data_IF_869838073145
#
_entry.id   IF_869838073145
#
_cell.length_a   1.000
_cell.length_b   1.000
_cell.length_c   1.000
_cell.angle_alpha   90.00
_cell.angle_beta   90.00
_cell.angle_gamma   90.00
#
_symmetry.space_group_name_H-M   'P 1'
#
loop_
_entity.id
_entity.type
_entity.pdbx_description
1 polymer ?
#
# COMPACT_ATOMS: atom_id res chain seq x y z
N UNK A 1 5.05 -52.69 21.57
CA UNK A 1 6.00 -51.85 20.90
C UNK A 1 5.10 -50.83 22.10
N UNK A 2 6.61 -50.39 23.04
CA UNK A 2 6.40 -49.58 24.42
C UNK A 2 5.89 -48.62 24.31
N UNK A 3 4.59 -48.20 24.80
CA UNK A 3 4.22 -46.51 25.49
C UNK A 3 5.62 -44.98 25.53
N UNK A 4 6.59 -45.71 26.08
CA UNK A 4 7.82 -44.54 26.16
C UNK A 4 8.19 -44.35 24.58
N UNK A 5 8.48 -44.73 24.11
CA UNK A 5 8.92 -44.45 22.42
C UNK A 5 8.00 -43.47 21.37
N UNK A 6 6.85 -43.91 22.15
CA UNK A 6 5.49 -43.37 21.59
C UNK A 6 5.70 -41.66 21.99
N UNK A 7 5.72 -41.43 23.69
CA UNK A 7 5.62 -40.24 24.45
C UNK A 7 6.73 -39.82 23.47
N UNK A 8 7.90 -40.18 23.48
CA UNK A 8 9.34 -39.47 22.98
C UNK A 8 9.48 -39.02 21.40
N UNK A 9 8.95 -39.49 20.97
CA UNK A 9 8.17 -39.48 19.28
C UNK A 9 7.03 -37.79 19.45
N UNK A 10 6.45 -38.11 19.96
CA UNK A 10 4.99 -37.34 19.95
C UNK A 10 5.22 -36.16 21.01
N UNK A 11 6.55 -35.52 21.87
CA UNK A 11 6.75 -34.62 23.00
C UNK A 11 6.95 -33.47 22.23
N UNK A 12 8.43 -33.46 20.87
CA UNK A 12 8.96 -32.72 20.22
C UNK A 12 7.41 -31.77 19.26
N UNK A 13 6.70 -32.93 18.87
CA UNK A 13 5.62 -32.39 17.88
C UNK A 13 4.51 -31.52 18.77
N UNK A 14 4.29 -31.90 20.04
CA UNK A 14 3.65 -31.09 21.12
C UNK A 14 3.84 -29.76 21.21
N UNK A 15 5.17 -30.10 21.77
CA UNK A 15 6.25 -28.65 22.12
C UNK A 15 6.38 -27.83 20.60
N UNK A 16 6.55 -28.32 19.52
CA UNK A 16 6.36 -27.82 18.22
C UNK A 16 5.12 -26.83 18.10
N UNK A 17 3.82 -28.19 18.37
CA UNK A 17 2.72 -26.97 17.74
C UNK A 17 2.16 -25.78 18.93
N UNK A 18 3.10 -26.11 19.98
CA UNK A 18 2.61 -25.11 21.28
C UNK A 18 3.43 -23.58 21.04
N UNK A 19 4.85 -24.00 19.94
CA UNK A 19 5.22 -23.44 19.87
C UNK A 19 4.71 -22.51 18.33
N UNK A 20 4.50 -23.15 17.35
CA UNK A 20 3.85 -22.68 16.33
C UNK A 20 2.59 -21.63 16.60
N UNK A 21 1.80 -22.25 18.10
CA UNK A 21 0.58 -21.29 18.22
C UNK A 21 1.09 -20.07 18.70
N UNK A 22 1.75 -20.04 20.08
CA UNK A 22 2.27 -18.88 20.28
C UNK A 22 3.04 -17.59 19.40
N UNK A 23 3.91 -18.11 18.25
CA UNK A 23 4.17 -17.13 17.04
C UNK A 23 3.06 -16.78 16.20
N UNK A 24 2.20 -17.68 16.14
CA UNK A 24 1.16 -17.52 15.60
C UNK A 24 0.48 -16.31 15.93
N UNK A 25 0.24 -16.17 17.22
CA UNK A 25 -0.68 -15.60 18.11
C UNK A 25 0.17 -14.05 18.27
N UNK A 26 1.60 -13.46 18.18
CA UNK A 26 2.37 -12.70 18.60
C UNK A 26 2.50 -12.13 17.11
N UNK A 27 2.64 -13.06 15.78
CA UNK A 27 2.47 -12.77 14.25
C UNK A 27 1.00 -12.12 14.51
N UNK A 28 0.08 -12.94 14.60
CA UNK A 28 -1.39 -12.68 14.80
C UNK A 28 -1.84 -10.97 15.09
N UNK A 29 -1.21 -10.67 16.56
CA UNK A 29 -1.84 -9.22 17.29
C UNK A 29 -0.65 -8.45 16.62
N UNK A 30 0.07 -8.71 15.97
CA UNK A 30 1.24 -7.39 15.69
C UNK A 30 0.67 -6.68 14.23
N UNK A 31 0.35 -8.05 13.31
CA UNK A 31 -0.69 -8.10 11.96
C UNK A 31 -2.11 -7.01 12.48
N UNK A 32 -2.42 -7.29 13.62
CA UNK A 32 -3.80 -6.37 13.35
C UNK A 32 -3.18 -5.47 13.69
N UNK A 33 -2.29 -5.23 15.22
CA UNK A 33 -2.23 -3.62 15.51
C UNK A 33 -1.33 -3.17 14.05
N UNK A 34 -0.12 -3.30 13.37
CA UNK A 34 0.33 -3.09 12.34
C UNK A 34 -0.93 -2.40 11.49
N UNK A 35 -1.95 -3.30 10.82
CA UNK A 35 -3.10 -3.00 10.51
C UNK A 35 -4.19 -1.58 10.65
N UNK A 36 -4.32 -1.30 12.16
CA UNK A 36 -4.44 -0.65 12.66
C UNK A 36 -3.84 0.92 12.47
N UNK A 37 -2.76 0.60 12.95
CA UNK A 37 -1.65 1.99 12.56
C UNK A 37 -1.45 2.30 11.13
N UNK A 38 -1.71 1.75 10.40
CA UNK A 38 -1.45 2.12 8.97
C UNK A 38 -2.55 2.50 8.59
N UNK A 39 -3.77 2.45 8.89
CA UNK A 39 -5.19 2.99 8.63
C UNK A 39 -5.47 4.27 9.27
N UNK A 40 -5.17 4.44 10.35
CA UNK A 40 -5.00 5.79 10.98
C UNK A 40 -3.36 6.96 10.45
N UNK A 41 -2.31 6.24 9.72
CA UNK A 41 -1.41 6.24 9.12
C UNK A 41 -1.89 7.11 7.65
N UNK A 42 -2.99 6.62 7.22
CA UNK A 42 -3.15 6.78 5.88
C UNK A 42 -4.46 7.77 6.18
N UNK A 43 -5.23 7.77 6.98
CA UNK A 43 -6.13 8.47 7.61
C UNK A 43 -5.77 10.07 7.32
N UNK A 44 -4.61 9.96 8.19
CA UNK A 44 -3.70 11.51 8.87
C UNK A 44 -3.24 11.80 7.30
N UNK A 45 -2.46 10.68 6.44
CA UNK A 45 -2.17 11.68 5.45
C UNK A 45 -2.99 11.98 4.55
N UNK A 46 -4.75 11.49 4.28
CA UNK A 46 -5.53 12.02 3.66
C UNK A 46 -5.87 13.79 4.21
N UNK A 47 -6.08 13.60 5.26
CA UNK A 47 -6.65 14.92 6.24
C UNK A 47 -5.89 16.17 5.51
N UNK A 48 -4.47 15.80 6.06
CA UNK A 48 -3.19 16.59 4.94
C UNK A 48 -3.46 17.20 4.31
N UNK A 49 -3.29 16.16 3.17
CA UNK A 49 -4.32 16.49 1.74
C UNK A 49 -5.29 17.37 1.34
N UNK A 50 -6.12 17.26 2.21
CA UNK A 50 -7.57 17.89 2.27
C UNK A 50 -7.28 19.35 2.82
N UNK A 51 -6.33 19.81 3.92
CA UNK A 51 -6.06 21.17 3.86
C UNK A 51 -5.36 22.19 3.18
N UNK A 52 -4.78 21.00 2.17
CA UNK A 52 -4.14 21.71 0.84
C UNK A 52 -4.45 22.50 -0.02
N UNK A 53 -4.19 23.56 -0.58
CA UNK A 53 -5.23 23.92 -1.54
C UNK A 53 -4.84 23.29 -3.48
N UNK A 54 -6.19 22.12 -3.43
CA UNK A 54 -5.80 21.57 -4.15
C UNK A 54 -7.25 21.05 -5.35
N UNK A 55 -6.63 21.06 -6.57
CA UNK A 55 -7.69 21.03 -7.76
C UNK A 55 -8.58 19.90 -7.47
N UNK A 56 -9.84 19.85 -7.72
CA UNK A 56 -11.10 18.66 -7.42
C UNK A 56 -10.61 17.33 -8.60
N UNK A 57 -9.62 17.40 -9.20
CA UNK A 57 -9.51 16.09 -10.05
C UNK A 57 -8.18 15.51 -9.28
N UNK A 58 -7.13 15.81 -8.27
CA UNK A 58 -6.24 15.89 -7.62
C UNK A 58 -6.69 14.94 -6.09
N UNK A 59 -8.05 15.47 -5.49
CA UNK A 59 -8.56 15.41 -4.65
C UNK A 59 -9.26 13.49 -4.94
N UNK A 60 -10.17 13.92 -6.24
CA UNK A 60 -10.66 12.56 -6.33
C UNK A 60 -9.14 11.23 -6.98
N UNK A 61 -7.92 11.68 -6.92
CA UNK A 61 -7.15 10.67 -7.42
C UNK A 61 -6.46 10.46 -5.61
N UNK A 62 -6.38 11.07 -4.87
CA UNK A 62 -5.99 10.99 -3.46
C UNK A 62 -6.93 10.04 -2.45
N UNK A 63 -8.41 10.65 -3.07
CA UNK A 63 -9.68 9.46 -2.40
C UNK A 63 -9.20 8.19 -2.94
N UNK A 64 -9.37 7.89 -4.13
CA UNK A 64 -9.17 6.60 -4.59
C UNK A 64 -8.00 5.65 -4.57
N UNK A 65 -6.45 6.43 -3.83
CA UNK A 65 -5.29 5.76 -3.51
C UNK A 65 -5.72 5.38 -1.82
N UNK A 66 -6.60 6.43 -1.29
CA UNK A 66 -6.47 6.09 0.21
C UNK A 66 -7.55 5.01 0.21
N UNK A 67 -8.59 4.88 -0.57
CA UNK A 67 -9.65 3.81 -0.34
C UNK A 67 -8.66 2.36 -0.92
N UNK A 68 -7.42 2.12 -1.50
CA UNK A 68 -6.91 1.24 -1.61
C UNK A 68 -6.32 0.83 -0.68
N UNK A 69 -5.29 1.87 -0.10
CA UNK A 69 -4.48 1.40 1.22
C UNK A 69 -5.51 0.93 2.27
N UNK A 70 -6.43 1.51 2.07
CA UNK A 70 -7.34 1.70 3.50
C UNK A 70 -8.33 -0.07 3.55
N UNK A 71 -8.08 -0.31 1.94
CA UNK A 71 -8.68 -1.72 2.16
C UNK A 71 -7.50 -2.71 2.47
N UNK A 72 -6.39 -2.47 1.60
CA UNK A 72 -4.44 -3.09 2.36
C UNK A 72 -4.82 -3.51 4.12
N UNK A 73 -4.78 -1.96 4.39
CA UNK A 73 -4.54 -2.31 6.01
C UNK A 73 -5.58 -3.05 6.55
N UNK A 74 -7.08 -3.00 6.35
CA UNK A 74 -8.04 -3.84 6.54
C UNK A 74 -7.89 -5.39 6.39
N UNK A 75 -7.35 -5.91 5.31
CA UNK A 75 -7.11 -7.41 4.95
C UNK A 75 -5.68 -7.75 5.50
N UNK A 76 -4.53 -6.78 6.20
CA UNK A 76 -3.77 -6.86 7.11
C UNK A 76 -4.44 -7.36 8.52
N UNK A 77 -5.12 -6.29 8.66
CA UNK A 77 -5.65 -6.55 10.08
C UNK A 77 -6.33 -7.87 10.25
N UNK A 78 -7.41 -7.94 9.12
CA UNK A 78 -8.48 -9.39 8.91
C UNK A 78 -7.08 -10.51 9.17
N UNK A 79 -6.61 -10.74 8.61
CA UNK A 79 -5.37 -11.88 8.60
C UNK A 79 -4.65 -11.95 9.77
N UNK A 80 -4.13 -10.83 10.22
CA UNK A 80 -3.90 -11.02 12.10
C UNK A 80 -4.72 -11.44 12.77
N UNK A 81 -6.00 -11.24 12.48
CA UNK A 81 -6.83 -12.21 13.24
C UNK A 81 -7.36 -13.42 13.05
N UNK A 82 -7.11 -13.64 12.10
CA UNK A 82 -7.12 -15.13 11.57
C UNK A 82 -5.91 -16.10 12.02
N UNK A 83 -4.83 -15.51 11.98
CA UNK A 83 -3.26 -16.01 12.25
C UNK A 83 -3.49 -16.27 13.62
N UNK A 84 -4.04 -15.08 14.86
CA UNK A 84 -4.39 -15.12 16.38
C UNK A 84 -5.54 -16.18 16.66
N UNK A 85 -6.55 -16.33 15.55
CA UNK A 85 -7.30 -17.82 15.72
C UNK A 85 -6.52 -19.27 15.73
N UNK A 86 -5.34 -19.19 15.45
CA UNK A 86 -4.79 -20.47 15.04
C UNK A 86 -4.15 -20.92 16.46
N UNK A 87 -4.06 -19.92 17.99
CA UNK A 87 -3.53 -20.47 18.99
C UNK A 87 -5.01 -21.10 19.78
N UNK A 88 -6.18 -20.86 19.26
CA UNK A 88 -7.35 -21.62 19.67
C UNK A 88 -7.69 -22.65 19.06
N UNK A 89 -6.94 -23.18 17.93
CA UNK A 89 -7.44 -24.38 17.32
C UNK A 89 -6.33 -25.86 18.13
N UNK A 90 -7.21 -26.41 18.78
CA UNK A 90 -6.94 -27.91 19.25
C UNK A 90 -6.66 -29.33 18.19
N UNK A 91 -7.62 -29.20 17.15
CA UNK A 91 -8.03 -30.20 16.51
C UNK A 91 -6.95 -29.87 15.18
N UNK A 92 -6.37 -31.33 14.81
CA UNK A 92 -5.18 -31.11 13.89
C UNK A 92 -5.85 -30.71 12.35
N UNK A 93 -6.66 -31.94 12.63
CA UNK A 93 -7.92 -31.66 10.99
C UNK A 93 -8.01 -30.22 10.84
N UNK A 94 -8.60 -29.43 11.69
CA UNK A 94 -9.41 -28.05 11.90
C UNK A 94 -8.16 -27.29 11.58
N UNK A 95 -6.79 -27.75 12.39
CA UNK A 95 -5.90 -26.89 11.55
C UNK A 95 -5.08 -26.51 10.54
N UNK A 96 -4.85 -27.72 10.19
CA UNK A 96 -4.16 -27.87 8.55
C UNK A 96 -5.70 -27.13 7.42
N UNK A 97 -7.00 -27.26 8.01
CA UNK A 97 -7.88 -26.48 7.22
C UNK A 97 -7.56 -25.03 7.00
N UNK A 98 -7.57 -24.59 8.09
CA UNK A 98 -7.59 -23.06 8.77
C UNK A 98 -6.13 -22.29 8.45
N UNK A 99 -4.88 -23.38 8.45
CA UNK A 99 -3.57 -22.85 7.57
C UNK A 99 -4.08 -22.63 6.16
N UNK A 100 -4.53 -23.77 5.31
CA UNK A 100 -4.60 -24.03 3.83
C UNK A 100 -5.92 -22.53 3.59
N UNK A 101 -6.82 -22.29 4.54
CA UNK A 101 -7.77 -20.66 3.93
C UNK A 101 -6.76 -19.56 3.83
N UNK A 102 -6.03 -19.59 4.93
CA UNK A 102 -4.87 -18.44 5.44
C UNK A 102 -3.90 -18.60 4.03
N UNK A 103 -3.01 -19.63 3.55
CA UNK A 103 -2.18 -19.41 2.50
C UNK A 103 -3.00 -19.61 1.13
N UNK A 104 -4.37 -19.51 1.02
CA UNK A 104 -5.14 -19.22 -0.46
C UNK A 104 -5.58 -17.71 -0.31
N UNK A 105 -6.15 -17.20 0.60
CA UNK A 105 -5.97 -15.34 0.90
C UNK A 105 -4.19 -15.12 0.79
N UNK A 106 -3.28 -15.52 1.18
CA UNK A 106 -2.29 -14.81 0.76
C UNK A 106 -2.09 -14.73 -0.51
N UNK A 107 -2.39 -15.79 -1.22
CA UNK A 107 -2.11 -16.22 -2.78
C UNK A 107 -2.91 -14.69 -3.04
N UNK A 108 -4.43 -14.81 -2.78
CA UNK A 108 -5.12 -13.66 -3.69
C UNK A 108 -4.49 -12.41 -3.36
N UNK A 109 -4.45 -12.60 -1.96
CA UNK A 109 -4.04 -10.55 -1.90
C UNK A 109 -2.78 -10.28 -2.94
N UNK A 110 -1.84 -11.75 -2.70
CA UNK A 110 -0.61 -11.60 -3.68
C UNK A 110 -0.64 -11.15 -5.15
N UNK A 111 -1.40 -12.09 -5.51
CA UNK A 111 -2.07 -11.83 -6.46
C UNK A 111 -2.58 -10.26 -7.17
N UNK A 112 -3.46 -9.65 -6.17
CA UNK A 112 -4.36 -7.96 -6.15
C UNK A 112 -2.78 -7.37 -6.20
N UNK A 113 -2.24 -7.70 -5.42
CA UNK A 113 -0.93 -6.51 -5.22
C UNK A 113 -0.08 -6.74 -5.92
N UNK A 114 -0.02 -7.77 -7.42
CA UNK A 114 0.68 -7.49 -8.31
C UNK A 114 -0.16 -6.71 -9.52
N UNK A 115 -1.05 -6.82 -9.70
CA UNK A 115 -2.32 -6.24 -10.54
C UNK A 115 -2.28 -4.57 -10.34
N UNK A 116 -2.14 -4.42 -8.80
CA UNK A 116 -2.08 -3.16 -8.49
C UNK A 116 -0.92 -2.08 -8.91
N UNK A 117 0.24 -3.08 -8.21
CA UNK A 117 1.75 -2.73 -9.46
C UNK A 117 1.44 -2.39 -10.52
N UNK A 118 1.22 -3.35 -11.52
CA UNK A 118 1.24 -2.94 -12.78
C UNK A 118 -0.10 -2.47 -13.00
N UNK A 119 -0.93 -1.96 -12.72
CA UNK A 119 -1.79 -0.45 -12.80
C UNK A 119 -0.79 0.70 -12.48
N UNK A 120 -0.52 0.54 -10.80
CA UNK A 120 -0.06 2.09 -10.54
C UNK A 120 1.21 2.25 -11.08
N UNK A 121 2.15 1.53 -11.01
CA UNK A 121 3.63 1.45 -11.71
C UNK A 121 3.57 2.70 -13.08
N UNK A 122 2.36 1.74 -14.12
CA UNK A 122 2.33 2.34 -15.51
C UNK A 122 1.98 3.78 -15.69
N UNK A 123 0.86 4.10 -14.91
CA UNK A 123 0.71 5.32 -14.49
C UNK A 123 1.17 6.25 -13.81
N UNK A 124 2.44 6.03 -12.96
CA UNK A 124 3.26 6.71 -12.22
C UNK A 124 4.46 6.60 -12.86
N UNK A 125 4.79 6.05 -13.80
CA UNK A 125 6.05 6.41 -14.64
C UNK A 125 5.25 7.43 -16.01
N UNK A 126 4.45 7.18 -16.37
CA UNK A 126 3.31 7.73 -17.52
C UNK A 126 3.32 9.00 -16.92
N UNK A 127 2.83 9.70 -15.33
CA UNK A 127 2.66 10.77 -14.93
C UNK A 127 3.83 11.95 -14.39
N UNK A 128 4.74 11.01 -14.36
CA UNK A 128 6.08 11.62 -14.17
C UNK A 128 6.56 12.32 -15.50
N UNK A 129 6.89 11.44 -16.63
CA UNK A 129 7.05 12.29 -18.03
C UNK A 129 5.64 13.19 -18.21
N UNK A 130 5.06 13.32 -18.04
CA UNK A 130 3.56 15.02 -17.70
C UNK A 130 4.08 15.32 -17.35
N UNK A 131 4.60 15.63 -15.95
CA UNK A 131 5.13 16.72 -14.96
C UNK A 131 6.19 17.60 -15.42
N UNK A 132 7.20 16.74 -15.87
CA UNK A 132 8.16 17.07 -17.00
C UNK A 132 8.06 17.59 -17.88
N UNK A 133 7.13 17.42 -18.80
CA UNK A 133 7.10 17.79 -19.88
C UNK A 133 6.06 19.27 -19.85
N UNK A 134 5.04 19.34 -18.84
CA UNK A 134 4.25 20.63 -18.27
C UNK A 134 5.37 21.76 -17.83
N UNK A 135 6.41 21.15 -17.33
CA UNK A 135 7.59 22.14 -16.78
C UNK A 135 8.63 22.47 -18.02
N UNK A 136 8.98 21.91 -18.87
CA UNK A 136 9.33 22.01 -20.25
C UNK A 136 8.72 23.11 -21.20
N UNK A 137 6.97 22.45 -21.12
CA UNK A 137 6.30 23.47 -22.34
C UNK A 137 6.21 24.75 -21.54
N UNK A 138 5.85 25.24 -20.16
CA UNK A 138 5.76 26.84 -19.24
C UNK A 138 7.25 27.12 -19.32
N UNK A 139 8.25 26.63 -19.14
CA UNK A 139 9.61 27.07 -19.33
C UNK A 139 10.16 27.64 -20.75
N UNK A 140 8.88 27.22 -22.05
CA UNK A 140 8.86 27.64 -23.59
C UNK A 140 8.42 28.68 -23.58
N UNK A 141 7.59 28.85 -22.87
CA UNK A 141 6.17 29.54 -23.13
C UNK A 141 6.70 30.69 -22.30
N UNK A 142 7.51 31.19 -21.13
CA UNK A 142 8.18 31.89 -20.70
C UNK A 142 9.14 32.54 -21.16
N UNK A 143 9.59 32.01 -21.91
CA UNK A 143 10.96 31.89 -22.84
C UNK A 143 10.29 32.85 -23.89
N UNK A 144 9.35 32.74 -24.94
CA UNK A 144 8.55 32.81 -25.49
C UNK A 144 8.16 34.33 -25.65
N UNK A 145 7.47 34.84 -24.69
CA UNK A 145 7.01 36.10 -23.84
C UNK A 145 8.22 37.01 -23.38
N UNK A 146 9.00 36.69 -22.92
CA UNK A 146 10.28 37.09 -22.52
C UNK A 146 10.57 37.40 -23.61
N UNK A 147 10.77 37.06 -25.02
CA UNK A 147 11.46 37.19 -26.33
C UNK A 147 10.16 38.51 -26.90
N UNK A 148 9.48 37.94 -27.03
CA UNK A 148 8.31 39.03 -27.29
C UNK A 148 8.22 40.55 -26.66
N UNK A 149 8.32 40.39 -25.41
CA UNK A 149 8.85 41.92 -24.92
C UNK A 149 9.74 42.78 -25.06
N UNK A 150 10.80 41.99 -25.26
CA UNK A 150 11.72 42.25 -25.74
C UNK A 150 12.17 42.99 -27.07
N UNK A 151 11.38 42.29 -27.82
CA UNK A 151 10.93 42.58 -29.36
C UNK A 151 10.18 44.51 -29.60
N UNK A 152 9.17 44.35 -28.18
CA UNK A 152 8.07 45.52 -28.33
C UNK A 152 8.71 46.11 -27.24
N UNK A 153 10.12 45.96 -26.80
CA UNK A 153 11.31 47.21 -26.08
C UNK A 153 12.13 47.68 -27.13
N UNK A 154 12.19 46.93 -28.33
CA UNK A 154 13.28 47.68 -29.42
C UNK A 154 12.64 48.02 -30.26
N UNK A 155 11.51 48.54 -30.63
CA UNK A 155 10.58 48.94 -31.95
C UNK A 155 9.82 50.25 -31.05
N UNK A 156 11.00 51.16 -30.67
CA UNK A 156 10.69 52.63 -30.85
C UNK A 156 10.53 53.05 -32.44
N UNK A 157 9.74 53.84 -32.42
CA UNK A 157 9.67 54.50 -34.15
C UNK A 157 10.75 55.14 -34.54
N UNK A 158 10.91 55.12 -35.69
CA UNK A 158 11.92 55.52 -36.21
C UNK A 158 11.35 57.25 -36.27
N UNK A 159 12.37 58.63 -35.87
CA UNK A 159 11.79 59.89 -35.62
C UNK A 159 10.93 60.31 -37.14
N UNK A 160 9.93 61.28 -36.62
CA UNK A 160 8.74 61.76 -37.36
C UNK A 160 9.52 63.53 -36.83
N UNK A 161 9.98 64.05 -37.98
CA UNK A 161 10.52 65.61 -37.83
C UNK A 161 9.23 66.38 -37.50
#
# INVERSE_FOLDING_TARGET
>A
MNFEVFFEVFEPIIGFSQNVKNIALLLGLGSVAGGIVSLFAHKRQLDDIFEAPHTASELQFESRKYRRRAIASSLIASQGIMLAGISFVDELRTLAIFISIILLMLVGILGIAMFDFFSVGINEIARKDDKARKALVDEYVRQRNKLAQQKEENEEPPGGE
#
